data_IF_513465521488
#
_entry.id   IF_513465521488
#
_cell.length_a   1.000
_cell.length_b   1.000
_cell.length_c   1.000
_cell.angle_alpha   90.00
_cell.angle_beta   90.00
_cell.angle_gamma   90.00
#
_symmetry.space_group_name_H-M   'P 1'
#
loop_
_entity.id
_entity.type
_entity.pdbx_description
1 polymer ?
#
# COMPACT_ATOMS: atom_id res chain seq x y z
N UNK A 1 -29.25 9.79 -4.05
CA UNK A 1 -28.93 10.16 -2.89
C UNK A 1 -28.50 11.70 -2.94
N UNK A 2 -29.23 12.39 -1.48
CA UNK A 2 -28.75 14.09 -1.85
C UNK A 2 -27.35 14.34 -1.08
N UNK A 3 -26.89 15.17 -1.46
CA UNK A 3 -25.09 15.15 -0.38
C UNK A 3 -24.93 14.93 0.84
N UNK A 4 -25.66 15.49 1.96
CA UNK A 4 -25.22 15.13 2.99
C UNK A 4 -26.07 13.68 3.33
N UNK A 5 -26.67 12.86 2.85
CA UNK A 5 -26.82 11.61 2.99
C UNK A 5 -25.61 11.01 2.66
N UNK A 6 -25.34 11.15 1.34
CA UNK A 6 -24.06 10.48 0.76
C UNK A 6 -23.14 10.44 1.28
N UNK A 7 -22.42 12.00 1.86
CA UNK A 7 -21.30 12.54 2.74
C UNK A 7 -21.35 11.59 4.17
N UNK A 8 -22.47 11.22 4.63
CA UNK A 8 -22.47 10.43 5.93
C UNK A 8 -22.20 9.21 6.10
N UNK A 9 -22.45 8.76 4.74
CA UNK A 9 -22.91 7.55 4.34
C UNK A 9 -21.35 6.91 4.08
N UNK A 10 -20.59 8.39 3.37
CA UNK A 10 -19.57 7.63 3.01
C UNK A 10 -18.33 7.96 3.95
N UNK A 11 -18.43 8.95 5.16
CA UNK A 11 -17.63 9.14 5.92
C UNK A 11 -17.58 8.12 7.00
N UNK A 12 -18.65 7.14 7.09
CA UNK A 12 -18.93 5.89 7.53
C UNK A 12 -18.34 4.77 7.22
N UNK A 13 -18.27 4.79 5.92
CA UNK A 13 -17.33 3.22 4.98
C UNK A 13 -16.03 3.79 5.27
N UNK A 14 -15.23 5.24 5.44
CA UNK A 14 -13.77 5.67 5.11
C UNK A 14 -13.17 5.33 6.67
N UNK A 15 -14.39 5.62 7.89
CA UNK A 15 -14.12 5.06 9.09
C UNK A 15 -14.06 3.60 9.22
N UNK A 16 -14.27 2.79 8.74
CA UNK A 16 -13.78 1.17 7.93
C UNK A 16 -12.65 0.83 7.62
N UNK A 17 -12.09 1.44 7.14
CA UNK A 17 -10.96 1.36 6.03
C UNK A 17 -9.82 1.32 7.30
N UNK A 18 -9.36 -0.01 6.58
CA UNK A 18 -7.56 -0.78 7.49
C UNK A 18 -6.98 -1.29 5.94
N UNK A 19 -5.86 -1.79 6.73
CA UNK A 19 -5.02 -2.08 5.78
C UNK A 19 -4.93 -3.42 4.64
N UNK A 20 -6.31 -4.00 5.05
CA UNK A 20 -6.93 -4.82 3.73
C UNK A 20 -7.93 -4.14 2.75
N UNK A 21 -6.90 -4.36 1.42
CA UNK A 21 -7.80 -4.04 0.52
C UNK A 21 -9.20 -4.36 0.45
N UNK A 22 -10.14 -5.66 0.96
CA UNK A 22 -10.88 -5.90 1.13
C UNK A 22 -11.91 -4.78 1.55
N UNK A 23 -11.29 -3.45 2.39
CA UNK A 23 -11.99 -2.84 3.69
C UNK A 23 -12.16 -1.57 2.48
N UNK A 24 -11.02 -1.30 1.56
CA UNK A 24 -11.38 -0.18 0.45
C UNK A 24 -12.15 -0.24 -0.56
N UNK A 25 -12.64 -1.73 -0.92
CA UNK A 25 -13.47 -2.12 -2.08
C UNK A 25 -14.95 -1.20 -2.05
N UNK A 26 -15.67 -1.56 -0.54
CA UNK A 26 -16.78 -1.12 -0.60
C UNK A 26 -17.26 0.39 -0.52
N UNK A 27 -16.35 1.37 -0.08
CA UNK A 27 -15.92 2.90 0.29
C UNK A 27 -15.93 3.37 -1.33
N UNK A 28 -14.98 2.44 -2.23
CA UNK A 28 -14.89 2.84 -4.09
C UNK A 28 -16.13 2.76 -4.63
N UNK A 29 -16.69 1.55 -4.51
CA UNK A 29 -17.68 1.04 -5.28
C UNK A 29 -19.07 2.66 -4.69
N UNK A 30 -19.24 2.84 -3.16
CA UNK A 30 -19.51 3.91 -3.54
C UNK A 30 -19.70 5.12 -4.12
N UNK A 31 -18.59 5.54 -3.60
CA UNK A 31 -17.60 6.74 -4.87
C UNK A 31 -17.97 6.86 -5.89
N UNK A 32 -17.79 5.46 -6.84
CA UNK A 32 -18.45 5.43 -8.43
C UNK A 32 -19.87 5.29 -8.64
N UNK A 33 -20.49 4.71 -7.99
CA UNK A 33 -21.93 4.40 -8.16
C UNK A 33 -22.50 6.24 -7.81
N UNK A 34 -21.74 6.86 -6.81
CA UNK A 34 -22.23 8.27 -6.43
C UNK A 34 -21.27 9.53 -7.41
N UNK A 35 -21.11 9.07 -8.61
CA UNK A 35 -19.77 9.97 -9.08
C UNK A 35 -20.72 11.64 -9.13
N UNK A 36 -22.43 11.73 -9.27
CA UNK A 36 -22.75 13.31 -9.26
C UNK A 36 -22.34 13.96 -7.82
N UNK A 37 -21.77 13.38 -6.73
CA UNK A 37 -21.27 13.88 -5.51
C UNK A 37 -19.75 13.61 -5.44
N UNK A 38 -18.84 13.75 -6.58
CA UNK A 38 -17.83 13.95 -6.62
C UNK A 38 -16.97 14.44 -5.60
N UNK A 39 -17.46 15.92 -5.87
CA UNK A 39 -16.63 17.16 -5.15
C UNK A 39 -16.89 16.57 -3.63
N UNK A 40 -18.18 16.54 -3.37
CA UNK A 40 -18.24 16.36 -1.82
C UNK A 40 -18.05 14.99 -1.26
N UNK A 41 -18.17 14.18 -2.04
CA UNK A 41 -16.92 12.80 -1.40
C UNK A 41 -15.44 12.62 -1.56
N UNK A 42 -14.70 13.68 -2.45
CA UNK A 42 -13.27 13.97 -2.48
C UNK A 42 -13.20 14.75 -1.23
N UNK A 43 -14.25 16.01 -0.27
CA UNK A 43 -13.84 16.28 0.43
C UNK A 43 -13.97 15.77 2.00
N UNK A 44 -15.09 14.69 1.81
CA UNK A 44 -14.67 13.57 2.85
C UNK A 44 -13.48 13.33 3.10
N UNK A 45 -12.98 12.79 1.52
CA UNK A 45 -11.27 12.31 2.10
C UNK A 45 -10.54 12.87 2.48
N UNK A 46 -10.64 14.27 2.11
CA UNK A 46 -9.68 15.47 3.16
C UNK A 46 -9.76 15.59 4.14
N UNK A 47 -11.06 15.50 4.78
CA UNK A 47 -11.72 15.54 5.99
C UNK A 47 -11.28 14.24 7.26
N UNK A 48 -11.25 13.69 6.99
CA UNK A 48 -10.72 12.24 6.82
C UNK A 48 -8.98 12.30 7.04
N UNK A 49 -8.38 13.01 6.20
CA UNK A 49 -7.14 12.99 6.04
C UNK A 49 -6.26 13.87 7.28
N UNK A 50 -7.31 14.92 6.66
CA UNK A 50 -6.86 16.07 7.93
C UNK A 50 -6.89 15.57 9.53
N UNK A 51 -8.09 15.23 9.76
CA UNK A 51 -8.53 14.62 11.18
C UNK A 51 -7.65 13.42 11.61
N UNK A 52 -7.58 12.52 11.30
CA UNK A 52 -7.21 11.09 10.90
C UNK A 52 -5.81 11.36 11.96
N UNK A 53 -5.53 10.05 12.57
CA UNK A 53 -4.15 9.33 12.81
C UNK A 53 -3.53 9.31 11.24
N UNK A 54 -1.93 9.37 11.67
CA UNK A 54 -0.90 8.85 10.37
C UNK A 54 -1.23 7.57 9.82
N UNK A 55 -2.16 6.67 10.86
CA UNK A 55 -1.99 5.15 10.46
C UNK A 55 -3.09 4.84 9.46
N UNK A 56 -4.47 6.23 9.78
CA UNK A 56 -5.86 6.62 9.15
C UNK A 56 -5.45 7.02 7.53
N UNK A 57 -3.81 8.05 7.71
CA UNK A 57 -3.81 8.47 6.51
C UNK A 57 -3.13 7.67 5.36
N UNK A 58 -2.49 6.41 5.75
CA UNK A 58 -1.64 5.92 5.46
C UNK A 58 -3.28 4.94 4.53
N UNK A 59 -4.22 4.05 5.40
CA UNK A 59 -5.19 3.94 4.97
C UNK A 59 -6.15 4.77 3.98
N UNK A 60 -5.98 5.76 4.17
CA UNK A 60 -6.64 6.40 3.09
C UNK A 60 -5.91 6.56 1.74
N UNK A 61 -4.71 7.00 1.69
CA UNK A 61 -3.82 6.61 0.53
C UNK A 61 -3.75 5.29 0.04
N UNK A 62 -3.96 4.11 0.59
CA UNK A 62 -4.44 2.61 0.02
C UNK A 62 -5.74 3.11 -0.47
N UNK A 63 -6.64 3.00 -0.13
CA UNK A 63 -8.11 3.68 -0.33
C UNK A 63 -8.18 4.09 -1.89
N UNK A 64 -7.07 5.51 -2.02
CA UNK A 64 -7.08 6.50 -3.18
C UNK A 64 -6.54 5.51 -4.39
N UNK A 65 -5.70 4.86 -3.90
CA UNK A 65 -4.89 4.11 -5.41
C UNK A 65 -6.32 2.90 -5.65
N UNK A 66 -6.72 1.92 -4.60
CA UNK A 66 -8.15 1.49 -5.11
C UNK A 66 -9.16 1.50 -5.47
N UNK A 67 -9.86 3.37 -5.21
CA UNK A 67 -10.18 4.22 -5.95
C UNK A 67 -10.01 4.74 -7.64
N UNK A 68 -8.49 4.80 -7.62
CA UNK A 68 -7.95 5.09 -9.02
C UNK A 68 -8.02 3.73 -9.80
N UNK A 69 -8.33 2.52 -9.40
CA UNK A 69 -7.80 1.47 -9.90
C UNK A 69 -9.38 1.09 -10.45
N UNK A 70 -10.41 1.07 -9.40
CA UNK A 70 -11.76 0.84 -9.59
C UNK A 70 -12.06 1.92 -10.65
N UNK A 71 -11.85 3.34 -10.87
CA UNK A 71 -12.38 4.31 -11.63
C UNK A 71 -11.49 4.16 -13.34
N UNK A 72 -10.92 3.58 -13.52
CA UNK A 72 -9.89 2.76 -14.64
C UNK A 72 -10.67 1.94 -14.62
N UNK A 73 -10.87 0.82 -13.91
CA UNK A 73 -11.46 -0.37 -14.44
C UNK A 73 -13.20 -0.12 -15.12
N UNK A 74 -13.80 0.91 -14.53
CA UNK A 74 -15.34 1.31 -14.68
C UNK A 74 -15.04 2.48 -16.08
N UNK A 75 -13.83 2.20 -16.84
CA UNK A 75 -13.73 3.12 -18.48
C UNK A 75 -13.96 4.58 -17.62
N UNK A 76 -13.37 5.45 -16.62
CA UNK A 76 -13.54 6.69 -16.31
C UNK A 76 -12.10 7.09 -16.64
N UNK A 77 -12.02 8.73 -16.92
CA UNK A 77 -10.86 9.24 -17.35
C UNK A 77 -10.93 11.03 -16.69
N UNK A 78 -11.65 11.18 -15.58
CA UNK A 78 -11.94 12.38 -14.96
C UNK A 78 -12.02 12.30 -13.41
N UNK A 79 -13.10 13.24 -12.99
CA UNK A 79 -13.60 12.95 -11.82
C UNK A 79 -12.38 12.88 -10.91
N UNK A 80 -13.09 12.02 -9.90
CA UNK A 80 -11.80 11.21 -8.81
C UNK A 80 -10.26 11.46 -9.56
N UNK A 81 -10.12 10.75 -10.44
CA UNK A 81 -8.11 10.53 -11.38
C UNK A 81 -8.27 11.99 -11.33
N UNK A 82 -8.63 13.09 -11.75
CA UNK A 82 -7.89 14.30 -12.00
C UNK A 82 -8.02 15.08 -10.85
N UNK A 83 -8.97 14.63 -9.63
CA UNK A 83 -8.51 15.18 -8.32
C UNK A 83 -7.79 14.92 -7.70
N UNK A 84 -7.22 13.83 -7.73
CA UNK A 84 -6.02 12.97 -7.33
C UNK A 84 -4.77 13.44 -8.03
N UNK A 85 -4.55 13.10 -9.58
CA UNK A 85 -3.48 13.28 -9.75
C UNK A 85 -3.08 14.94 -9.76
N UNK A 86 -3.73 16.20 -9.58
CA UNK A 86 -3.37 17.99 -9.06
C UNK A 86 -3.23 17.46 -7.70
N UNK A 87 -3.63 16.31 -6.73
CA UNK A 87 -3.45 17.17 -5.54
C UNK A 87 -2.21 16.06 -4.98
N UNK A 88 -1.88 15.37 -5.69
CA UNK A 88 -0.76 14.15 -5.69
C UNK A 88 0.28 15.12 -4.65
N UNK A 89 1.18 15.88 -4.76
CA UNK A 89 2.02 16.07 -3.51
C UNK A 89 1.60 16.81 -2.49
N UNK A 90 0.44 16.77 -2.24
CA UNK A 90 -0.66 17.32 -1.44
C UNK A 90 -0.82 16.35 -0.54
N UNK A 91 -1.10 15.25 -1.35
CA UNK A 91 -1.74 13.92 -0.76
C UNK A 91 -0.33 13.25 0.27
N UNK A 92 0.75 13.63 -0.67
CA UNK A 92 2.51 12.96 -0.14
C UNK A 92 2.90 13.79 1.37
N UNK A 93 2.17 15.12 1.34
CA UNK A 93 2.61 16.00 2.68
C UNK A 93 2.09 15.81 3.56
N UNK A 94 0.59 14.90 3.44
CA UNK A 94 -0.53 14.72 4.51
C UNK A 94 -0.34 13.75 5.09
N UNK A 95 -0.12 12.44 4.31
CA UNK A 95 0.32 11.28 5.10
C UNK A 95 1.40 11.05 4.84
N UNK A 96 2.73 11.73 4.76
CA UNK A 96 4.16 11.38 4.80
C UNK A 96 4.95 12.79 5.09
N UNK A 97 4.08 13.76 6.27
CA UNK A 97 5.27 14.82 6.64
C UNK A 97 6.19 15.16 6.82
N UNK A 98 7.33 15.93 6.71
CA UNK A 98 8.31 16.06 7.56
C UNK A 98 8.44 15.98 9.11
N UNK A 99 9.88 15.03 9.20
CA UNK A 99 9.62 14.06 10.55
C UNK A 99 9.44 12.60 10.89
N UNK A 100 9.18 12.05 11.88
CA UNK A 100 9.57 10.69 12.02
C UNK A 100 8.86 10.05 11.74
N UNK A 101 6.87 10.48 11.34
CA UNK A 101 5.56 10.02 10.72
C UNK A 101 6.05 10.08 9.38
N UNK A 102 6.62 10.92 8.87
CA UNK A 102 7.20 10.87 7.11
C UNK A 102 8.22 9.68 6.98
N UNK A 103 9.21 9.35 7.79
CA UNK A 103 10.03 8.21 7.97
C UNK A 103 9.55 6.91 7.78
N UNK A 104 8.59 7.34 8.46
CA UNK A 104 7.69 5.66 8.86
C UNK A 104 6.65 5.26 8.12
N UNK A 105 6.24 6.92 7.15
CA UNK A 105 5.16 5.91 6.02
C UNK A 105 5.65 6.09 4.33
N UNK A 106 6.86 6.60 4.59
CA UNK A 106 7.90 6.42 3.41
C UNK A 106 7.13 5.44 2.54
N UNK A 107 7.52 4.05 2.77
CA UNK A 107 7.28 2.87 1.78
C UNK A 107 5.90 3.08 1.77
N UNK A 108 5.45 3.28 2.25
CA UNK A 108 4.53 2.90 1.68
C UNK A 108 3.45 3.69 1.05
N UNK A 109 3.91 5.16 0.88
CA UNK A 109 3.68 6.33 -0.24
C UNK A 109 4.54 5.77 -1.27
N UNK A 110 5.85 5.68 -1.47
CA UNK A 110 6.14 5.01 -2.60
C UNK A 110 5.82 4.25 -3.41
N UNK A 111 5.12 2.79 -2.74
CA UNK A 111 4.65 1.90 -3.13
C UNK A 111 3.02 2.34 -3.74
N UNK A 112 2.21 3.59 -3.40
CA UNK A 112 1.19 3.86 -3.88
C UNK A 112 1.78 4.78 -4.97
N UNK A 113 2.77 5.38 -5.01
CA UNK A 113 3.09 6.67 -5.61
C UNK A 113 3.52 5.72 -7.07
N UNK A 114 4.27 4.24 -7.12
CA UNK A 114 4.47 4.02 -8.01
C UNK A 114 3.54 2.54 -8.88
N UNK A 115 2.29 2.09 -7.79
CA UNK A 115 0.94 2.01 -8.47
C UNK A 115 0.20 2.82 -9.10
N UNK A 116 0.17 4.11 -9.00
CA UNK A 116 -0.34 5.12 -9.57
C UNK A 116 -0.20 5.61 -10.99
N UNK A 117 1.89 5.29 -10.73
CA UNK A 117 2.19 6.21 -11.89
C UNK A 117 2.24 5.27 -13.27
N UNK A 118 1.95 3.91 -12.46
CA UNK A 118 2.09 2.30 -13.83
C UNK A 118 0.50 2.65 -14.37
N UNK A 119 -0.38 2.69 -13.33
CA UNK A 119 -1.54 2.83 -13.73
C UNK A 119 -1.81 3.97 -14.72
N UNK A 120 -0.94 4.97 -15.26
CA UNK A 120 -1.64 6.31 -15.43
C UNK A 120 -2.09 7.64 -15.15
N UNK A 121 -2.15 7.19 -13.66
CA UNK A 121 -3.16 8.52 -13.00
C UNK A 121 -2.05 9.73 -13.01
N UNK A 122 -0.90 9.77 -12.37
CA UNK A 122 -0.09 10.70 -12.46
C UNK A 122 1.36 10.10 -13.75
N UNK A 123 1.68 11.52 -13.93
CA UNK A 123 2.59 11.74 -15.10
C UNK A 123 4.03 10.82 -14.37
N UNK A 124 5.15 11.26 -15.32
CA UNK A 124 6.76 11.23 -14.79
C UNK A 124 7.18 12.33 -14.17
N UNK A 125 6.61 13.47 -14.70
CA UNK A 125 6.77 14.88 -13.12
C UNK A 125 6.26 14.49 -12.00
N UNK A 126 5.24 14.78 -12.44
CA UNK A 126 4.46 14.69 -10.83
C UNK A 126 4.99 13.23 -10.03
N UNK A 127 5.34 11.81 -10.89
CA UNK A 127 5.76 10.52 -10.04
C UNK A 127 7.25 11.41 -9.80
N UNK A 128 7.97 11.97 -10.54
CA UNK A 128 9.23 12.48 -9.62
C UNK A 128 9.20 13.57 -8.40
N UNK A 129 8.53 14.28 -8.63
CA UNK A 129 7.96 16.06 -7.74
C UNK A 129 7.68 15.10 -6.09
N UNK A 130 6.54 13.92 -6.47
CA UNK A 130 6.14 13.34 -4.94
C UNK A 130 7.16 12.30 -4.49
N UNK A 131 7.98 11.72 -5.45
CA UNK A 131 9.01 11.02 -4.74
C UNK A 131 10.18 11.38 -4.28
N UNK A 132 10.36 12.86 -4.43
CA UNK A 132 11.50 14.07 -4.50
C UNK A 132 10.94 14.35 -2.55
N UNK A 133 9.65 14.70 -2.39
CA UNK A 133 9.11 15.07 -1.32
C UNK A 133 8.79 14.04 -0.84
N UNK A 134 9.17 12.53 -0.48
CA UNK A 134 8.73 11.44 0.27
C UNK A 134 10.43 12.04 0.59
N UNK A 135 11.40 11.76 -0.59
CA UNK A 135 12.50 11.32 -0.14
C UNK A 135 13.35 12.81 1.09
N UNK A 136 12.87 13.62 0.84
CA UNK A 136 13.26 15.34 1.59
C UNK A 136 12.45 14.52 2.90
N UNK A 137 11.49 14.66 2.85
CA UNK A 137 10.78 14.12 4.45
C UNK A 137 11.43 12.82 5.32
N UNK A 138 11.81 12.15 4.09
CA UNK A 138 12.73 11.23 5.28
C UNK A 138 13.99 11.47 5.62
N UNK A 139 14.62 12.10 5.09
CA UNK A 139 16.10 12.69 5.06
C UNK A 139 16.21 13.90 6.17
N UNK A 140 15.34 14.65 6.34
CA UNK A 140 14.87 15.46 7.11
C UNK A 140 14.36 14.98 8.59
N UNK A 141 14.46 14.12 8.35
CA UNK A 141 13.49 13.19 9.65
C UNK A 141 15.28 12.84 10.76
N UNK A 142 16.57 12.27 9.70
CA UNK A 142 17.50 12.33 9.99
C UNK A 142 18.26 12.60 10.57
N UNK A 143 18.34 13.88 10.20
CA UNK A 143 18.79 15.54 10.40
C UNK A 143 18.83 16.15 11.62
N UNK A 144 17.88 15.65 12.80
CA UNK A 144 17.42 15.99 13.99
C UNK A 144 16.73 16.92 14.66
N UNK A 145 15.57 17.19 14.24
CA UNK A 145 14.32 18.06 14.43
C UNK A 145 12.99 16.64 14.56
N UNK A 146 13.30 16.05 15.70
CA UNK A 146 12.16 15.23 16.32
C UNK A 146 10.97 15.90 17.05
N UNK A 147 10.85 16.61 17.45
CA UNK A 147 10.78 17.87 18.33
C UNK A 147 8.69 18.00 18.11
N UNK A 148 8.06 17.19 17.57
CA UNK A 148 6.53 17.42 17.38
C UNK A 148 5.63 15.73 17.44
N UNK A 149 6.00 14.76 17.96
CA UNK A 149 5.23 13.04 17.78
C UNK A 149 4.74 13.68 19.29
N UNK A 150 3.44 14.90 19.14
CA UNK A 150 2.50 14.00 20.59
C UNK A 150 2.25 12.86 21.14
N UNK A 151 2.47 13.04 21.80
CA UNK A 151 2.21 11.34 23.02
C UNK A 151 0.68 10.68 22.28
N UNK A 152 1.92 9.66 21.42
CA UNK A 152 0.75 8.52 20.18
C UNK A 152 -0.18 7.59 20.92
N UNK A 153 -1.12 7.39 21.33
CA UNK A 153 -2.15 6.30 22.39
C UNK A 153 -1.34 4.78 22.10
N UNK A 154 -1.26 4.36 22.89
CA UNK A 154 -0.72 2.93 23.03
C UNK A 154 -1.37 1.54 22.17
N UNK A 155 -2.95 2.38 22.05
CA UNK A 155 -3.68 1.68 21.33
C UNK A 155 -3.64 1.72 19.77
N UNK A 156 -3.44 3.14 19.13
CA UNK A 156 -2.75 3.37 17.98
C UNK A 156 -1.14 2.88 17.40
N UNK A 157 -0.25 2.81 18.25
CA UNK A 157 0.85 2.45 18.65
C UNK A 157 0.53 0.64 17.94
N UNK A 158 0.15 -0.12 18.52
CA UNK A 158 -0.56 -1.15 18.61
C UNK A 158 -1.68 -1.98 17.49
N UNK A 159 -2.27 -0.88 17.38
CA UNK A 159 -3.17 -0.59 15.39
C UNK A 159 -2.59 -0.99 14.63
N UNK A 160 -1.39 0.34 14.81
CA UNK A 160 -0.07 0.32 13.67
C UNK A 160 0.83 -0.57 13.10
N UNK A 161 0.85 -1.02 14.32
CA UNK A 161 1.70 -2.45 14.15
C UNK A 161 1.31 -3.67 13.78
N UNK A 162 -0.18 -4.18 14.04
CA UNK A 162 -1.04 -4.93 13.54
C UNK A 162 -0.98 -4.57 11.87
N UNK A 163 -1.43 -3.56 11.76
CA UNK A 163 -1.90 -3.28 10.36
C UNK A 163 -0.57 -3.40 9.59
N UNK A 164 0.81 -2.48 9.86
CA UNK A 164 1.88 -3.29 9.22
C UNK A 164 2.23 -4.69 8.92
N UNK A 165 2.40 -5.62 10.23
CA UNK A 165 2.30 -6.42 10.01
C UNK A 165 1.64 -7.24 9.24
N UNK A 166 -0.04 -6.94 8.98
CA UNK A 166 -0.81 -7.65 7.82
C UNK A 166 -0.55 -6.98 6.16
N UNK A 167 0.27 -5.81 6.36
CA UNK A 167 0.25 -5.48 4.54
C UNK A 167 1.12 -5.94 4.26
N UNK A 168 2.34 -6.28 6.01
CA UNK A 168 3.56 -7.18 5.13
C UNK A 168 2.99 -8.48 4.83
N UNK A 169 2.38 -8.98 5.59
CA UNK A 169 2.12 -10.59 5.45
C UNK A 169 1.42 -10.70 3.83
N UNK A 170 0.19 -9.90 3.28
CA UNK A 170 -0.35 -9.84 2.35
C UNK A 170 0.44 -9.30 0.69
N UNK A 171 1.74 -8.72 1.08
CA UNK A 171 3.06 -8.61 0.16
C UNK A 171 3.55 -10.10 0.32
N UNK A 172 3.79 -10.49 1.32
CA UNK A 172 4.82 -11.87 0.91
C UNK A 172 3.96 -13.09 0.65
N UNK A 173 2.43 -13.03 0.77
CA UNK A 173 1.09 -13.65 0.00
C UNK A 173 1.10 -14.52 -1.46
N UNK A 174 2.07 -13.55 -2.08
CA UNK A 174 2.37 -13.50 -3.97
C UNK A 174 4.22 -13.98 -4.29
N UNK A 175 4.54 -14.04 -3.29
CA UNK A 175 6.45 -13.58 -3.32
C UNK A 175 6.57 -14.86 -4.77
N UNK A 176 6.19 -15.97 -4.22
CA UNK A 176 6.61 -17.44 -4.68
C UNK A 176 5.24 -17.59 -6.03
N UNK A 177 4.57 -16.89 -6.25
CA UNK A 177 3.89 -17.00 -7.43
C UNK A 177 4.39 -16.62 -8.92
N UNK A 178 4.38 -17.67 -9.78
CA UNK A 178 4.97 -17.23 -11.31
C UNK A 178 4.01 -16.57 -12.05
N UNK A 179 3.96 -15.16 -12.35
CA UNK A 179 3.05 -14.27 -13.11
C UNK A 179 3.15 -14.89 -14.78
N UNK A 180 4.18 -15.22 -15.11
CA UNK A 180 4.46 -15.76 -16.50
C UNK A 180 4.95 -17.21 -16.09
N UNK A 181 4.52 -18.43 -16.52
CA UNK A 181 4.75 -19.55 -16.01
C UNK A 181 5.78 -20.41 -17.64
N UNK A 182 5.63 -19.53 -18.64
CA UNK A 182 6.62 -19.63 -19.77
C UNK A 182 8.48 -19.23 -19.25
N UNK A 183 8.54 -18.52 -18.22
CA UNK A 183 9.70 -17.42 -18.13
C UNK A 183 10.03 -18.40 -16.21
N UNK A 184 9.46 -19.39 -16.07
CA UNK A 184 9.76 -19.57 -14.76
C UNK A 184 10.97 -20.26 -14.96
N UNK A 185 11.90 -21.11 -15.78
CA UNK A 185 13.22 -21.84 -16.07
C UNK A 185 14.11 -20.49 -16.23
N UNK A 186 13.95 -19.44 -16.69
CA UNK A 186 14.59 -18.11 -17.16
C UNK A 186 15.14 -17.68 -15.68
N UNK A 187 14.33 -17.88 -15.07
CA UNK A 187 13.90 -16.69 -13.62
C UNK A 187 14.37 -17.69 -12.64
N UNK A 188 14.37 -19.19 -12.82
CA UNK A 188 15.05 -20.08 -11.74
C UNK A 188 16.16 -19.93 -12.09
N UNK A 189 17.41 -20.09 -13.40
CA UNK A 189 18.01 -19.63 -13.87
C UNK A 189 19.39 -18.61 -13.37
N UNK A 190 18.45 -17.53 -13.54
CA UNK A 190 19.29 -16.73 -13.18
C UNK A 190 18.75 -16.20 -11.21
N UNK A 191 18.11 -16.60 -10.70
CA UNK A 191 17.49 -16.26 -9.43
C UNK A 191 19.14 -17.45 -8.86
N UNK A 192 19.02 -18.55 -9.01
CA UNK A 192 19.32 -20.00 -8.39
C UNK A 192 21.00 -19.38 -7.65
N UNK A 193 21.22 -19.56 -6.69
CA UNK A 193 22.10 -19.45 -5.83
C UNK A 193 23.27 -20.62 -6.14
N UNK A 194 24.37 -20.17 -6.11
CA UNK A 194 25.26 -21.55 -5.69
C UNK A 194 25.35 -22.33 -4.70
N UNK A 195 25.21 -23.75 -4.75
CA UNK A 195 25.36 -24.86 -3.36
C UNK A 195 26.08 -24.63 -2.50
N UNK A 196 25.23 -24.07 -1.25
CA UNK A 196 25.74 -23.77 0.03
C UNK A 196 26.33 -25.02 0.91
N UNK A 197 26.86 -24.86 2.03
CA UNK A 197 26.68 -26.28 3.14
C UNK A 197 25.63 -26.91 3.52
N UNK A 198 24.54 -25.99 3.93
CA UNK A 198 23.08 -26.41 3.67
C UNK A 198 22.33 -26.88 2.67
N UNK A 199 22.98 -26.47 1.37
CA UNK A 199 22.36 -27.40 0.74
C UNK A 199 23.14 -28.88 0.49
N UNK A 200 24.28 -29.37 0.60
CA UNK A 200 24.65 -30.14 0.75
C UNK A 200 24.74 -31.01 2.05
N UNK A 201 23.80 -30.62 3.39
CA UNK A 201 23.61 -31.33 4.34
C UNK A 201 22.10 -31.69 4.16
N UNK A 202 21.46 -30.76 3.22
CA UNK A 202 19.48 -31.22 2.62
C UNK A 202 19.70 -32.81 2.04
N UNK A 203 20.81 -32.56 1.02
CA UNK A 203 20.61 -33.40 -0.05
C UNK A 203 21.40 -34.84 0.97
N UNK A 204 22.45 -34.91 2.06
CA UNK A 204 22.54 -36.16 2.61
C UNK A 204 21.18 -36.52 3.31
N UNK A 205 20.65 -36.09 4.11
CA UNK A 205 19.48 -36.40 4.94
C UNK A 205 18.87 -36.71 3.93
N UNK A 206 18.64 -36.25 2.80
CA UNK A 206 17.69 -36.94 1.76
C UNK A 206 17.85 -38.41 0.95
N UNK A 207 19.33 -38.32 0.97
CA UNK A 207 19.88 -39.65 0.82
C UNK A 207 20.14 -40.60 1.59
N UNK A 208 19.88 -40.64 3.24
CA UNK A 208 19.99 -41.26 4.02
C UNK A 208 18.57 -41.49 4.17
N UNK A 209 17.60 -41.14 4.09
CA UNK A 209 15.98 -41.42 4.49
C UNK A 209 16.00 -42.39 3.09
N UNK A 210 16.19 -42.09 1.89
CA UNK A 210 15.65 -42.61 0.29
C UNK A 210 16.55 -44.50 0.74
N UNK A 211 17.83 -44.09 1.67
CA UNK A 211 18.50 -45.35 1.71
C UNK A 211 17.34 -46.64 2.77
N UNK A 212 16.99 -45.69 3.98
CA UNK A 212 16.08 -46.22 4.91
C UNK A 212 14.62 -47.00 4.09
N UNK A 213 14.24 -46.06 3.07
CA UNK A 213 13.10 -46.70 2.57
C UNK A 213 13.23 -48.30 1.51
N UNK A 214 14.38 -47.82 1.11
CA UNK A 214 15.28 -49.39 0.12
C UNK A 214 15.28 -49.97 0.97
N UNK A 215 15.87 -50.01 2.12
CA UNK A 215 16.04 -51.48 3.12
C UNK A 215 15.04 -51.68 3.94
N UNK A 216 13.94 -50.43 4.01
CA UNK A 216 12.15 -51.43 4.39
C UNK A 216 11.85 -52.11 3.63
N UNK A 217 12.17 -52.05 2.11
CA UNK A 217 11.01 -52.79 1.27
C UNK A 217 12.01 -54.16 0.97
N UNK A 218 12.97 -54.64 1.61
CA UNK A 218 13.64 -55.70 1.47
C UNK A 218 13.45 -56.54 3.18
#
# INVERSE_FOLDING_TARGET
MDPFEGRMTFLQLLGKLNASQFSQIKPAQFAIKHLDLEEDLYSCIWEELESGSFNTRVNIMYFVDTLCEMCLKNGLTGGYLNMISRDICKLVQNVAPIGAAGAANAPEVRKVLQSLHEKKVIDDNQYKDAMATVEAHEQASKSGDTSTSGAISKNDILKRIEEDRERHKRMRENIWAISEPELEAEIAWNTTQGITESDLESLKDEYEKFNECLHATS
#
